data_IF_342786863828
#
_entry.id   IF_342786863828
#
_cell.length_a   1.000
_cell.length_b   1.000
_cell.length_c   1.000
_cell.angle_alpha   90.00
_cell.angle_beta   90.00
_cell.angle_gamma   90.00
#
_symmetry.space_group_name_H-M   'P 1'
#
loop_
_entity.id
_entity.type
_entity.pdbx_description
1 polymer ?
#
# COMPACT_ATOMS: atom_id res chain seq x y z
N UNK A 1 -10.83 -19.44 6.25
CA UNK A 1 -9.39 -18.38 5.47
C UNK A 1 -9.99 -17.36 4.83
N UNK A 2 -11.14 -16.95 4.17
CA UNK A 2 -11.42 -15.64 3.74
C UNK A 2 -10.93 -14.26 4.87
N UNK A 3 -11.17 -14.63 6.09
CA UNK A 3 -11.32 -13.87 7.10
C UNK A 3 -9.12 -13.12 7.18
N UNK A 4 -8.71 -13.68 7.26
CA UNK A 4 -6.88 -13.18 6.77
C UNK A 4 -7.01 -12.13 5.36
N UNK A 5 -7.14 -12.57 4.38
CA UNK A 5 -7.20 -11.40 3.40
C UNK A 5 -8.35 -10.52 3.74
N UNK A 6 -9.41 -10.72 4.10
CA UNK A 6 -10.65 -9.58 4.35
C UNK A 6 -9.83 -8.26 5.61
N UNK A 7 -9.15 -8.80 6.69
CA UNK A 7 -8.85 -7.96 7.31
C UNK A 7 -7.44 -7.22 7.29
N UNK A 8 -6.68 -7.91 6.03
CA UNK A 8 -5.49 -6.97 5.76
C UNK A 8 -6.10 -6.26 4.54
N UNK A 9 -6.92 -6.33 3.81
CA UNK A 9 -7.68 -5.28 3.36
C UNK A 9 -8.63 -3.85 4.16
N UNK A 10 -9.09 -4.57 4.84
CA UNK A 10 -9.56 -3.50 5.73
C UNK A 10 -8.54 -2.48 6.93
N UNK A 11 -7.44 -3.19 6.97
CA UNK A 11 -6.20 -2.21 7.75
C UNK A 11 -5.59 -1.61 6.77
N UNK A 12 -5.76 -1.95 5.30
CA UNK A 12 -4.88 -0.83 4.24
C UNK A 12 -5.94 -0.02 3.81
N UNK A 13 -7.11 -0.26 4.02
CA UNK A 13 -8.76 0.75 3.81
C UNK A 13 -7.87 1.61 4.58
N UNK A 14 -8.33 1.41 5.92
CA UNK A 14 -8.07 2.92 7.57
C UNK A 14 -6.49 3.33 7.41
N UNK A 15 -5.27 2.60 6.18
CA UNK A 15 -4.40 3.26 6.31
C UNK A 15 -4.65 4.24 5.20
N UNK A 16 -4.70 3.86 4.18
CA UNK A 16 -5.01 5.02 3.04
C UNK A 16 -5.79 4.29 1.94
N UNK A 17 -6.14 5.13 0.96
CA UNK A 17 -6.55 4.88 -0.02
C UNK A 17 -5.76 4.30 -1.13
N UNK A 18 -4.22 4.76 -1.12
CA UNK A 18 -3.55 4.19 -2.10
C UNK A 18 -3.39 2.74 -1.67
N UNK A 19 -2.75 2.57 -1.00
CA UNK A 19 -2.04 1.21 0.48
C UNK A 19 -3.63 0.09 0.03
N UNK A 20 -5.07 0.59 0.04
CA UNK A 20 -6.15 -0.67 -0.17
C UNK A 20 -5.99 -0.46 -1.48
N UNK A 21 -5.85 0.58 -2.69
CA UNK A 21 -6.01 0.71 -4.14
C UNK A 21 -4.66 -0.88 -4.62
N UNK A 22 -3.58 -0.48 -4.00
CA UNK A 22 -2.67 -1.42 -4.33
C UNK A 22 -3.03 -3.12 -4.08
N UNK A 23 -3.17 -3.54 -2.73
CA UNK A 23 -4.02 -4.65 -2.04
C UNK A 23 -4.77 -5.08 -3.47
N UNK A 24 -5.65 -4.38 -3.36
CA UNK A 24 -6.90 -4.64 -4.55
C UNK A 24 -6.44 -5.24 -5.65
N UNK A 25 -5.63 -4.58 -6.46
CA UNK A 25 -4.66 -5.42 -7.56
C UNK A 25 -3.95 -6.56 -7.67
N UNK A 26 -3.11 -6.69 -6.86
CA UNK A 26 -2.75 -7.81 -5.93
C UNK A 26 -3.56 -9.08 -6.09
N UNK A 27 -4.65 -8.68 -5.56
CA UNK A 27 -5.84 -9.59 -4.76
C UNK A 27 -6.61 -10.14 -6.45
N UNK A 28 -6.97 -9.02 -7.27
CA UNK A 28 -7.49 -9.11 -8.44
C UNK A 28 -6.70 -10.03 -9.23
N UNK A 29 -5.50 -9.58 -9.69
CA UNK A 29 -4.68 -10.78 -10.05
C UNK A 29 -4.75 -12.09 -10.12
N UNK A 30 -4.42 -12.56 -8.56
CA UNK A 30 -4.72 -13.57 -8.26
C UNK A 30 -5.74 -14.20 -8.20
N UNK A 31 -6.99 -13.82 -8.04
CA UNK A 31 -8.36 -14.39 -8.52
C UNK A 31 -8.61 -14.39 -10.18
N UNK A 32 -7.88 -13.59 -10.56
CA UNK A 32 -7.71 -13.73 -12.03
C UNK A 32 -6.78 -15.19 -12.83
N UNK A 33 -5.71 -15.19 -12.12
CA UNK A 33 -4.57 -16.34 -12.27
C UNK A 33 -5.87 -17.65 -11.89
N UNK A 34 -6.05 -18.04 -10.73
CA UNK A 34 -6.99 -18.95 -10.11
C UNK A 34 -8.21 -19.14 -11.14
N UNK A 35 -8.81 -18.40 -11.51
CA UNK A 35 -9.68 -18.69 -13.03
C UNK A 35 -9.50 -19.29 -14.13
N UNK A 36 -8.12 -18.53 -14.30
CA UNK A 36 -7.29 -19.32 -15.34
C UNK A 36 -6.99 -20.75 -15.55
N UNK A 37 -6.96 -21.17 -14.18
CA UNK A 37 -7.02 -22.53 -14.13
C UNK A 37 -5.20 -22.86 -12.85
N UNK A 38 -4.60 -21.48 -12.43
CA UNK A 38 -3.40 -21.96 -11.50
C UNK A 38 -3.81 -22.33 -10.21
N UNK A 39 -2.71 -23.49 -9.53
CA UNK A 39 -3.58 -24.01 -8.45
C UNK A 39 -2.67 -22.95 -7.26
N UNK A 40 -4.03 -22.57 -6.31
CA UNK A 40 -4.18 -21.73 -5.06
C UNK A 40 -2.60 -22.10 -4.53
N UNK A 41 -2.18 -23.28 -4.22
CA UNK A 41 -1.30 -23.54 -3.25
C UNK A 41 0.13 -23.44 -3.87
N UNK A 42 0.49 -24.02 -5.28
CA UNK A 42 1.59 -23.42 -6.32
C UNK A 42 1.50 -21.60 -5.98
N UNK A 43 0.76 -20.53 -6.25
CA UNK A 43 0.86 -19.17 -6.01
C UNK A 43 1.16 -18.51 -5.17
N UNK A 44 0.58 -19.65 -3.76
CA UNK A 44 0.87 -19.37 -2.43
C UNK A 44 2.25 -18.94 -2.26
N UNK A 45 2.62 -20.76 -2.69
CA UNK A 45 3.95 -20.97 -2.33
C UNK A 45 4.88 -20.30 -3.27
N UNK A 46 4.88 -19.71 -4.16
CA UNK A 46 5.88 -18.89 -5.27
C UNK A 46 5.72 -17.57 -4.88
N UNK A 47 4.71 -16.68 -3.98
CA UNK A 47 4.66 -15.61 -3.11
C UNK A 47 5.01 -15.79 -1.81
N UNK A 48 5.20 -17.05 -1.16
CA UNK A 48 5.95 -17.09 0.22
C UNK A 48 7.31 -17.31 -0.01
N UNK A 49 7.71 -18.00 -0.80
CA UNK A 49 9.14 -18.44 -1.47
C UNK A 49 9.97 -16.56 -1.59
N UNK A 50 8.86 -16.02 -2.22
CA UNK A 50 9.94 -14.47 -2.52
C UNK A 50 10.21 -14.15 -1.26
N UNK A 51 9.76 -13.99 -0.52
CA UNK A 51 9.49 -13.18 1.00
C UNK A 51 10.48 -13.47 2.06
N UNK A 52 10.84 -15.02 1.49
CA UNK A 52 11.94 -15.83 2.07
C UNK A 52 12.71 -16.07 1.66
N UNK A 53 13.14 -15.17 0.44
CA UNK A 53 14.20 -15.07 -0.36
C UNK A 53 15.75 -14.82 0.20
N UNK A 54 16.79 -14.88 -0.15
CA UNK A 54 17.94 -14.50 0.92
C UNK A 54 18.17 -13.06 1.03
N UNK A 55 18.12 -13.15 2.57
CA UNK A 55 18.29 -11.69 2.87
C UNK A 55 20.20 -11.59 3.07
N UNK A 56 20.60 -11.28 2.06
CA UNK A 56 22.19 -10.85 2.15
C UNK A 56 22.08 -9.75 3.29
N UNK A 57 23.10 -10.22 4.26
CA UNK A 57 23.68 -9.71 5.16
C UNK A 57 25.06 -9.43 4.88
N UNK A 58 25.18 -9.06 3.67
CA UNK A 58 26.60 -8.82 2.32
C UNK A 58 26.27 -7.09 1.90
N UNK A 59 25.05 -6.64 2.16
CA UNK A 59 24.54 -4.96 1.36
C UNK A 59 24.68 -3.75 2.04
N UNK A 60 25.16 -3.91 3.70
CA UNK A 60 25.64 -2.69 4.39
C UNK A 60 26.90 -1.77 4.23
N UNK A 61 27.47 -1.97 3.14
CA UNK A 61 28.69 -0.94 2.96
C UNK A 61 28.48 0.02 2.03
N UNK A 62 27.05 0.44 0.91
CA UNK A 62 27.44 1.46 0.12
C UNK A 62 25.95 2.23 -0.02
N UNK A 63 25.75 3.23 1.12
CA UNK A 63 24.66 4.40 0.80
C UNK A 63 23.69 4.37 -0.29
N UNK A 64 23.37 3.32 -0.75
CA UNK A 64 22.26 2.81 -1.71
C UNK A 64 21.25 2.50 -1.67
N UNK A 65 20.81 2.26 0.18
CA UNK A 65 20.38 1.44 0.65
C UNK A 65 18.37 1.85 0.71
N UNK A 66 18.19 3.17 0.53
CA UNK A 66 16.67 3.62 0.42
C UNK A 66 15.81 3.03 -0.19
N UNK A 67 16.54 3.56 -1.56
CA UNK A 67 15.35 2.98 -2.40
C UNK A 67 15.15 1.33 -2.62
N UNK A 68 16.43 0.76 -2.66
CA UNK A 68 16.16 -1.13 -2.87
C UNK A 68 15.55 -0.99 -1.52
N UNK A 69 15.84 -0.73 -0.50
CA UNK A 69 14.86 -1.59 0.81
C UNK A 69 13.59 -0.97 0.89
N UNK A 70 13.23 0.05 0.12
CA UNK A 70 11.57 0.72 0.16
C UNK A 70 11.26 -0.44 -1.10
N UNK A 71 11.80 -0.67 -2.27
CA UNK A 71 11.65 -2.25 -3.95
C UNK A 71 11.15 -3.24 -2.60
N UNK A 72 11.94 -3.55 -1.43
CA UNK A 72 12.06 -4.70 -0.93
C UNK A 72 10.71 -4.86 0.00
N UNK A 73 10.10 -3.91 0.66
CA UNK A 73 9.17 -3.93 1.42
C UNK A 73 7.83 -3.98 0.86
N UNK A 74 7.92 -3.20 -0.88
CA UNK A 74 6.74 -3.08 -0.94
C UNK A 74 6.37 -4.63 -2.00
N UNK A 75 7.28 -5.59 -2.66
CA UNK A 75 7.53 -6.73 -3.13
C UNK A 75 7.61 -7.65 -2.30
N UNK A 76 7.64 -7.64 -0.37
CA UNK A 76 7.07 -8.22 0.07
C UNK A 76 5.54 -8.36 0.72
N UNK A 77 5.28 -7.75 0.63
CA UNK A 77 3.65 -6.99 1.43
C UNK A 77 2.69 -7.08 0.15
N UNK A 78 2.81 -7.05 -1.11
CA UNK A 78 2.69 -7.63 -2.13
C UNK A 78 2.81 -9.06 -2.61
N UNK A 79 3.77 -9.88 -2.22
CA UNK A 79 3.73 -11.16 -1.86
C UNK A 79 3.20 -12.01 -1.06
N UNK A 80 2.91 -11.33 0.65
CA UNK A 80 1.99 -11.71 1.46
C UNK A 80 0.55 -11.60 1.26
N UNK A 81 0.35 -10.25 0.62
CA UNK A 81 -1.03 -10.12 0.19
C UNK A 81 -1.51 -11.37 -1.24
N UNK A 82 -0.59 -11.87 -2.30
CA UNK A 82 -0.77 -12.45 -3.06
C UNK A 82 -1.09 -13.86 -2.14
N UNK A 83 0.14 -14.46 -1.38
CA UNK A 83 -0.13 -15.74 -0.98
C UNK A 83 -1.49 -15.75 0.15
N UNK A 84 -2.08 -14.77 0.58
CA UNK A 84 -3.25 -14.83 1.38
C UNK A 84 -4.47 -14.85 0.60
N UNK A 85 -4.29 -13.87 -0.29
CA UNK A 85 -5.53 -14.23 -1.67
C UNK A 85 -5.66 -15.68 -1.61
N UNK A 86 -4.30 -15.67 -2.49
CA UNK A 86 -4.51 -17.37 -3.26
C UNK A 86 -5.24 -18.84 -2.35
N UNK A 87 -4.41 -19.13 -1.04
CA UNK A 87 -5.14 -19.56 0.14
C UNK A 87 -7.13 -18.73 0.35
N UNK A 88 -6.99 -18.15 0.69
CA UNK A 88 -8.50 -17.55 0.28
C UNK A 88 -9.56 -18.10 -0.20
N UNK A 89 -9.03 -18.40 -1.65
CA UNK A 89 -9.40 -18.84 -2.66
C UNK A 89 -9.63 -20.05 -3.33
N UNK A 90 -8.49 -20.83 -2.35
CA UNK A 90 -8.23 -22.34 -2.79
C UNK A 90 -9.47 -23.15 -2.86
N UNK A 91 -10.46 -23.18 -2.15
CA UNK A 91 -11.73 -24.27 -2.15
C UNK A 91 -12.96 -23.47 -2.88
N UNK A 92 -12.71 -21.99 -3.51
CA UNK A 92 -13.57 -21.51 -3.57
C UNK A 92 -14.65 -21.89 -5.22
N UNK A 93 -15.78 -22.45 -5.45
CA UNK A 93 -16.34 -22.41 -6.71
C UNK A 93 -16.10 -21.56 -7.73
N UNK A 94 -15.43 -21.57 -8.95
CA UNK A 94 -14.58 -20.73 -10.24
C UNK A 94 -16.21 -19.83 -10.66
N UNK A 95 -17.46 -20.20 -10.04
CA UNK A 95 -18.26 -19.30 -10.06
C UNK A 95 -18.62 -18.02 -9.19
N UNK A 96 -18.33 -17.99 -7.62
CA UNK A 96 -17.70 -17.47 -6.36
C UNK A 96 -16.91 -16.44 -6.57
N UNK A 97 -15.52 -17.26 -7.20
CA UNK A 97 -14.19 -16.59 -7.48
C UNK A 97 -14.31 -15.16 -8.75
N UNK A 98 -15.36 -15.45 -9.95
CA UNK A 98 -15.76 -14.33 -10.80
C UNK A 98 -17.04 -13.22 -10.26
N UNK A 99 -17.77 -13.71 -8.94
CA UNK A 99 -18.78 -12.62 -8.58
C UNK A 99 -17.74 -12.14 -7.34
N UNK A 100 -16.73 -13.10 -6.86
CA UNK A 100 -15.94 -12.25 -5.92
C UNK A 100 -15.08 -11.03 -7.05
N UNK A 101 -14.35 -11.68 -8.36
CA UNK A 101 -13.53 -10.57 -8.66
C UNK A 101 -14.30 -9.36 -9.64
N UNK A 102 -15.91 -9.57 -9.47
CA UNK A 102 -16.18 -8.31 -10.30
C UNK A 102 -16.70 -7.38 -8.94
N UNK A 103 -16.70 -8.17 -8.03
CA UNK A 103 -16.62 -6.76 -6.35
C UNK A 103 -15.59 -5.72 -6.70
N UNK A 104 -14.37 -7.02 -6.53
CA UNK A 104 -12.95 -6.32 -6.59
C UNK A 104 -12.99 -5.13 -7.65
N UNK A 105 -13.19 -5.40 -8.87
CA UNK A 105 -13.16 -4.62 -10.26
C UNK A 105 -14.09 -3.06 -9.51
N UNK A 106 -15.43 -3.14 -9.21
CA UNK A 106 -15.67 -2.30 -8.56
C UNK A 106 -15.45 -1.31 -7.60
N UNK A 107 -14.63 -2.23 -6.70
CA UNK A 107 -13.86 -1.59 -5.19
C UNK A 107 -12.62 -0.91 -5.83
N UNK A 108 -11.74 -1.12 -6.64
CA UNK A 108 -10.87 -0.92 -7.90
C UNK A 108 -11.26 0.55 -8.43
N UNK A 109 -12.10 0.52 -9.09
CA UNK A 109 -12.51 1.54 -9.86
C UNK A 109 -13.15 2.85 -8.94
N UNK A 110 -13.44 2.55 -7.27
CA UNK A 110 -13.49 3.39 -6.56
C UNK A 110 -12.24 3.69 -5.97
N UNK A 111 -11.61 2.91 -5.71
CA UNK A 111 -10.45 3.80 -5.20
C UNK A 111 -9.68 4.18 -5.87
N UNK A 112 -9.54 3.90 -7.00
CA UNK A 112 -8.67 4.56 -8.27
C UNK A 112 -9.32 6.06 -8.79
N UNK A 113 -10.62 6.18 -8.54
CA UNK A 113 -11.22 7.46 -8.51
C UNK A 113 -10.93 8.69 -7.53
N UNK A 114 -10.40 8.13 -6.91
CA UNK A 114 -10.22 8.83 -5.41
C UNK A 114 -8.91 8.59 -4.68
N UNK A 115 -8.18 7.77 -5.29
CA UNK A 115 -6.42 8.24 -5.06
C UNK A 115 -5.49 9.00 -4.85
N UNK A 116 -6.15 10.03 -6.10
CA UNK A 116 -5.12 11.18 -6.20
C UNK A 116 -5.84 12.90 -5.68
N UNK A 117 -6.98 12.24 -4.47
CA UNK A 117 -7.87 13.07 -3.63
C UNK A 117 -7.30 13.12 -2.35
N UNK A 118 -7.39 14.17 -1.57
CA UNK A 118 -7.06 14.09 -0.61
C UNK A 118 -8.05 14.07 0.58
N UNK A 119 -7.77 12.87 1.56
CA UNK A 119 -9.15 12.57 2.19
C UNK A 119 -9.11 13.38 3.68
N UNK A 120 -10.43 13.53 4.16
CA UNK A 120 -10.34 14.72 5.60
C UNK A 120 -9.56 14.30 6.55
N UNK A 121 -8.80 13.56 6.99
CA UNK A 121 -8.00 13.18 7.51
C UNK A 121 -6.26 13.98 7.42
N UNK A 122 -5.96 13.84 5.84
CA UNK A 122 -4.99 14.58 5.53
C UNK A 122 -4.97 15.87 5.18
N UNK A 123 -6.24 16.20 5.04
CA UNK A 123 -6.53 18.06 4.87
C UNK A 123 -6.98 18.24 6.26
N UNK A 124 -7.56 18.05 6.81
CA UNK A 124 -7.01 18.12 8.94
C UNK A 124 -5.61 18.35 9.00
N UNK A 125 -4.76 17.69 8.71
CA UNK A 125 -3.29 17.40 9.19
C UNK A 125 -2.87 18.71 8.04
N UNK A 126 -3.32 18.98 7.34
CA UNK A 126 -2.21 19.95 6.53
C UNK A 126 -2.67 21.09 6.79
N UNK A 127 -3.92 21.51 7.44
CA UNK A 127 -4.56 23.02 7.76
C UNK A 127 -3.76 22.67 9.66
N UNK A 128 -3.59 22.00 10.13
CA UNK A 128 -2.57 21.81 11.11
C UNK A 128 -1.26 22.48 11.21
N UNK A 129 -0.99 22.05 10.17
CA UNK A 129 0.56 22.08 9.52
C UNK A 129 0.86 23.84 9.74
N UNK A 130 -0.32 23.91 8.26
CA UNK A 130 -0.11 25.19 8.24
C UNK A 130 -0.05 26.35 9.42
N UNK A 131 -1.22 26.07 9.95
CA UNK A 131 -1.50 26.29 11.55
C UNK A 131 -0.28 26.38 12.25
N UNK A 132 0.61 25.54 12.71
CA UNK A 132 1.21 25.20 13.64
C UNK A 132 2.68 25.08 13.40
N UNK A 133 3.05 24.34 11.87
CA UNK A 133 4.63 24.75 11.60
C UNK A 133 5.07 25.85 10.81
N UNK A 134 4.59 26.62 9.88
CA UNK A 134 4.38 27.58 8.90
C UNK A 134 3.88 29.00 10.09
N UNK A 135 5.45 30.03 9.90
CA UNK A 135 4.62 31.53 10.32
C UNK A 135 5.67 32.39 9.52
N UNK A 136 4.48 33.21 8.29
CA UNK A 136 4.46 34.37 7.49
C UNK A 136 5.53 33.43 6.23
N UNK A 137 4.31 32.18 5.41
CA UNK A 137 4.67 31.01 5.29
C UNK A 137 6.45 30.84 4.89
N UNK A 138 6.95 30.48 6.21
CA UNK A 138 7.95 29.94 6.57
C UNK A 138 8.09 29.34 7.60
N UNK A 139 8.83 27.73 7.37
CA UNK A 139 8.90 26.75 8.48
C UNK A 139 9.37 27.14 9.73
N UNK A 140 9.03 27.26 10.87
CA UNK A 140 9.55 27.68 12.32
C UNK A 140 10.29 26.74 12.47
N UNK A 141 10.94 26.67 13.93
CA UNK A 141 11.53 25.47 14.18
C UNK A 141 10.87 24.17 15.45
N UNK A 142 9.51 24.23 14.93
CA UNK A 142 8.64 22.95 15.26
C UNK A 142 9.11 21.92 14.19
N UNK A 143 9.13 20.88 14.80
CA UNK A 143 9.04 19.70 13.62
C UNK A 143 7.68 18.47 14.39
N UNK A 144 7.45 18.04 13.27
CA UNK A 144 5.97 17.18 13.03
C UNK A 144 6.83 15.39 12.66
N UNK A 145 6.73 14.29 13.34
CA UNK A 145 7.36 13.32 12.75
C UNK A 145 5.77 11.89 12.44
N UNK A 146 5.79 12.09 11.73
CA UNK A 146 4.20 11.30 11.39
C UNK A 146 4.85 9.18 10.70
N UNK A 147 4.26 8.35 11.90
CA UNK A 147 4.50 7.20 11.71
C UNK A 147 3.24 6.75 11.02
N UNK A 148 3.97 5.97 9.66
CA UNK A 148 2.77 4.69 9.24
C UNK A 148 3.17 3.57 9.31
N UNK A 149 2.13 2.51 9.25
CA UNK A 149 2.49 1.37 8.66
C UNK A 149 2.71 0.90 7.55
N UNK A 150 2.67 1.46 6.37
CA UNK A 150 2.15 0.94 5.05
C UNK A 150 3.56 2.07 4.36
N UNK A 151 4.60 1.52 3.43
CA UNK A 151 4.71 2.53 2.52
C UNK A 151 4.45 3.42 1.75
N UNK A 152 3.43 2.50 0.93
CA UNK A 152 2.16 3.22 -0.08
C UNK A 152 1.20 4.43 0.70
N UNK A 153 1.27 4.32 2.02
CA UNK A 153 0.70 5.10 2.69
C UNK A 153 1.91 6.93 3.07
N UNK A 154 2.97 6.47 3.34
CA UNK A 154 4.02 6.76 2.97
C UNK A 154 4.49 8.17 2.05
N UNK A 155 4.26 7.49 0.97
CA UNK A 155 4.72 8.24 -0.42
C UNK A 155 3.62 9.12 -0.60
N UNK A 156 2.45 8.43 -0.41
CA UNK A 156 0.97 8.85 -0.46
C UNK A 156 0.92 9.91 0.45
N UNK A 157 0.62 9.86 1.11
CA UNK A 157 0.80 11.39 2.39
C UNK A 157 2.02 12.60 2.07
N UNK A 158 3.12 11.65 1.82
CA UNK A 158 4.19 12.63 1.39
C UNK A 158 3.90 13.58 0.20
N UNK A 159 2.87 12.78 -1.01
CA UNK A 159 3.02 13.66 -2.15
C UNK A 159 2.09 14.90 -1.74
N UNK A 160 0.92 14.31 -0.85
CA UNK A 160 -0.22 15.07 -0.36
C UNK A 160 -0.05 16.57 0.31
N UNK A 161 1.10 16.04 1.10
CA UNK A 161 1.50 17.25 2.12
C UNK A 161 2.36 18.04 1.00
N UNK A 162 3.44 17.42 0.42
CA UNK A 162 4.34 18.38 -0.47
C UNK A 162 3.60 19.20 -1.34
N UNK A 163 2.20 18.93 -2.26
CA UNK A 163 1.79 19.16 -3.02
C UNK A 163 0.68 20.84 -2.54
N UNK A 164 0.38 20.99 -1.30
CA UNK A 164 -0.14 21.28 -0.37
C UNK A 164 0.51 22.43 0.12
N UNK A 165 2.07 22.24 0.49
CA UNK A 165 3.14 23.19 0.90
C UNK A 165 3.89 23.61 0.36
N UNK A 166 3.45 23.49 -1.21
CA UNK A 166 4.84 23.10 -2.26
C UNK A 166 5.43 24.88 -2.82
N UNK A 167 4.97 25.70 -2.04
CA UNK A 167 4.82 27.23 -1.92
C UNK A 167 6.11 27.46 -1.36
N UNK A 168 6.66 26.88 -0.32
CA UNK A 168 7.89 26.62 0.67
C UNK A 168 9.12 26.66 0.06
N UNK A 169 9.75 27.03 -0.65
CA UNK A 169 11.06 26.75 -0.61
C UNK A 169 12.40 25.89 0.14
N UNK A 170 11.56 25.49 0.76
CA UNK A 170 12.45 24.49 2.16
C UNK A 170 12.18 23.36 3.09
N UNK A 171 11.15 22.81 2.11
CA UNK A 171 10.18 21.86 2.66
C UNK A 171 10.63 20.43 3.00
N UNK A 172 12.53 20.15 2.79
CA UNK A 172 13.04 18.87 2.72
C UNK A 172 14.52 19.22 2.77
N UNK A 173 15.07 19.00 4.30
CA UNK A 173 16.71 19.01 4.28
C UNK A 173 16.28 17.96 5.30
#
# INVERSE_FOLDING_TARGET
>A
MAKLAFVGLQQRLLSSIAAFARTLRVHRATLQRMLDGEEAGMVAAAALAFVKGPTSEDSAELGLEDDRAENTIDADDDATAEAASALGAADVPKGDLRSELAVVDDMLAIAERYASRTDARVRWLIDWINANLLSDQSWNFRRLIIFTEFEDTRRWLERRIREAVADTDHACQ
#
